data_IF_041998172891
#
_entry.id   IF_041998172891
#
_cell.length_a   1.000
_cell.length_b   1.000
_cell.length_c   1.000
_cell.angle_alpha   90.00
_cell.angle_beta   90.00
_cell.angle_gamma   90.00
#
_symmetry.space_group_name_H-M   'P 1'
#
loop_
_entity.id
_entity.type
_entity.pdbx_description
1 polymer ?
#
# COMPACT_ATOMS: atom_id res chain seq x y z
N UNK A 1 -42.53 -65.84 41.75
CA UNK A 1 -43.96 -65.24 42.68
C UNK A 1 -43.29 -63.88 42.90
N UNK A 2 -44.58 -63.05 43.41
CA UNK A 2 -44.22 -61.40 43.39
C UNK A 2 -43.66 -60.77 44.62
N UNK A 3 -43.46 -59.92 44.56
CA UNK A 3 -44.38 -58.46 45.31
C UNK A 3 -42.90 -57.25 45.59
N UNK A 4 -43.99 -56.05 44.98
CA UNK A 4 -44.13 -54.77 45.15
C UNK A 4 -43.04 -54.32 46.50
N UNK A 5 -42.89 -52.88 45.91
CA UNK A 5 -42.91 -51.87 47.06
C UNK A 5 -42.44 -50.41 46.27
N UNK A 6 -42.59 -49.34 46.04
CA UNK A 6 -42.41 -47.59 46.03
C UNK A 6 -40.93 -46.87 45.95
N UNK A 7 -41.23 -46.32 45.04
CA UNK A 7 -40.41 -44.70 45.16
C UNK A 7 -41.06 -43.74 46.09
N UNK A 8 -40.00 -42.67 46.58
CA UNK A 8 -39.77 -42.00 46.02
C UNK A 8 -38.92 -40.42 45.93
N UNK A 9 -38.85 -39.89 44.92
CA UNK A 9 -37.82 -38.96 45.28
C UNK A 9 -37.59 -37.57 44.29
N UNK A 10 -38.53 -36.51 43.47
CA UNK A 10 -38.30 -35.87 43.09
C UNK A 10 -37.34 -34.80 43.20
N UNK A 11 -36.35 -34.53 42.30
CA UNK A 11 -35.88 -32.92 42.86
C UNK A 11 -35.70 -32.45 40.47
N UNK A 12 -36.91 -31.11 40.23
CA UNK A 12 -36.50 -30.97 38.81
C UNK A 12 -35.85 -29.68 39.44
N UNK A 13 -34.87 -29.56 38.31
CA UNK A 13 -33.70 -28.33 38.40
C UNK A 13 -34.08 -27.14 37.78
N UNK A 14 -35.05 -26.45 37.89
CA UNK A 14 -35.25 -25.00 37.33
C UNK A 14 -34.30 -24.42 37.17
N UNK A 15 -33.50 -24.57 35.61
CA UNK A 15 -33.00 -23.20 35.34
C UNK A 15 -33.81 -21.91 35.36
N UNK A 16 -32.86 -20.85 36.00
CA UNK A 16 -33.31 -19.39 35.94
C UNK A 16 -32.83 -18.89 34.72
N UNK A 17 -34.15 -18.25 34.42
CA UNK A 17 -34.27 -16.69 33.08
C UNK A 17 -33.36 -15.42 33.27
N UNK A 18 -32.20 -15.24 32.75
CA UNK A 18 -32.09 -13.53 33.35
C UNK A 18 -32.78 -13.27 32.24
N UNK A 19 -33.38 -12.39 32.42
CA UNK A 19 -34.04 -11.25 31.13
C UNK A 19 -33.08 -9.73 31.71
N UNK A 20 -32.24 -9.53 30.64
CA UNK A 20 -31.74 -8.12 30.14
C UNK A 20 -32.60 -7.74 29.83
N UNK A 21 -32.88 -6.29 31.09
CA UNK A 21 -33.74 -5.25 30.66
C UNK A 21 -33.01 -4.41 29.83
N UNK A 22 -33.77 -4.04 28.40
CA UNK A 22 -33.40 -2.69 27.76
C UNK A 22 -33.75 -1.76 28.46
N UNK A 23 -32.93 -0.56 29.31
CA UNK A 23 -33.07 0.79 29.35
C UNK A 23 -33.22 2.13 28.39
N UNK A 24 -34.35 1.69 27.68
CA UNK A 24 -35.18 2.33 27.12
C UNK A 24 -34.65 4.31 27.58
N UNK A 25 -33.67 4.61 26.74
CA UNK A 25 -33.63 6.63 27.22
C UNK A 25 -34.46 7.30 26.09
N UNK A 26 -35.41 7.92 26.61
CA UNK A 26 -36.66 8.56 26.31
C UNK A 26 -35.51 9.81 26.12
N UNK A 27 -35.41 10.42 24.97
CA UNK A 27 -34.32 11.85 25.43
C UNK A 27 -35.77 13.04 24.50
N UNK A 28 -36.02 13.45 25.07
CA UNK A 28 -37.52 14.63 24.88
C UNK A 28 -36.76 16.11 24.70
N UNK A 29 -36.61 16.82 24.09
CA UNK A 29 -36.63 18.13 24.12
C UNK A 29 -35.28 18.75 23.58
N UNK A 30 -35.47 19.24 22.10
CA UNK A 30 -35.88 21.05 22.07
C UNK A 30 -35.61 21.42 20.49
N UNK A 31 -36.88 21.77 19.99
CA UNK A 31 -36.74 22.41 18.77
C UNK A 31 -36.50 23.59 19.25
N UNK A 32 -35.69 24.45 18.82
CA UNK A 32 -35.99 25.63 18.85
C UNK A 32 -35.53 26.21 17.24
N UNK A 33 -37.14 26.80 16.98
CA UNK A 33 -37.19 27.63 15.62
C UNK A 33 -36.09 29.17 15.63
N UNK A 34 -35.36 28.67 14.17
CA UNK A 34 -34.53 29.51 13.67
C UNK A 34 -35.30 30.27 12.44
N UNK A 35 -36.03 31.15 12.50
CA UNK A 35 -36.51 31.95 10.91
C UNK A 35 -35.66 31.43 9.76
N UNK A 36 -36.32 31.31 8.34
CA UNK A 36 -35.31 31.60 7.42
C UNK A 36 -35.92 32.53 6.72
N UNK A 37 -35.11 33.77 6.93
CA UNK A 37 -35.05 34.70 6.10
C UNK A 37 -34.82 34.28 4.57
N UNK A 38 -36.10 34.70 4.06
CA UNK A 38 -35.89 34.67 2.16
C UNK A 38 -34.71 35.78 1.51
N UNK A 39 -34.02 34.80 0.76
CA UNK A 39 -33.02 35.56 -0.27
C UNK A 39 -33.43 35.39 -1.57
N UNK A 40 -33.21 36.74 -2.17
CA UNK A 40 -34.01 36.82 -3.29
C UNK A 40 -32.93 36.09 -4.80
N UNK A 41 -33.28 35.99 -5.18
CA UNK A 41 -33.82 35.23 -6.98
C UNK A 41 -32.51 36.21 -8.19
N UNK A 42 -31.47 36.10 -7.83
CA UNK A 42 -30.50 36.57 -8.45
C UNK A 42 -30.18 36.19 -9.96
N UNK A 43 -30.81 36.35 -11.27
CA UNK A 43 -30.84 35.86 -12.20
C UNK A 43 -29.44 35.53 -12.53
N UNK A 44 -28.81 34.39 -12.71
CA UNK A 44 -27.36 34.12 -13.53
C UNK A 44 -27.79 34.48 -15.09
N UNK A 45 -27.29 35.71 -15.71
CA UNK A 45 -26.95 36.20 -16.77
C UNK A 45 -25.61 35.25 -17.38
N UNK A 46 -26.19 34.23 -18.34
CA UNK A 46 -24.63 33.44 -18.79
C UNK A 46 -24.55 34.53 -20.29
N UNK A 47 -23.24 35.10 -19.86
CA UNK A 47 -22.54 35.50 -20.93
C UNK A 47 -21.50 34.76 -22.00
N UNK A 48 -22.14 34.47 -23.05
CA UNK A 48 -21.83 34.34 -24.25
C UNK A 48 -20.42 34.38 -24.84
N UNK A 49 -19.16 34.18 -24.61
CA UNK A 49 -18.16 34.43 -25.08
C UNK A 49 -17.55 33.26 -26.18
N UNK A 50 -18.21 34.72 -27.55
CA UNK A 50 -18.32 34.25 -28.80
C UNK A 50 -16.61 34.17 -29.24
N UNK A 51 -15.68 33.20 -29.58
CA UNK A 51 -14.44 32.96 -29.67
C UNK A 51 -14.89 33.53 -31.62
N UNK A 52 -14.25 34.27 -32.10
CA UNK A 52 -14.21 34.60 -33.76
C UNK A 52 -12.89 34.43 -33.83
N UNK A 53 -12.07 33.90 -35.02
CA UNK A 53 -10.77 33.46 -35.56
C UNK A 53 -10.10 34.46 -36.09
N UNK A 54 -8.99 34.86 -35.93
CA UNK A 54 -8.33 35.63 -36.90
C UNK A 54 -7.12 34.78 -37.01
N UNK A 55 -6.76 34.20 -38.78
CA UNK A 55 -5.76 33.82 -39.40
C UNK A 55 -5.15 35.70 -39.71
N UNK A 56 -4.17 35.50 -40.34
CA UNK A 56 -3.43 36.50 -41.18
C UNK A 56 -2.11 36.28 -40.79
N UNK A 57 -1.39 35.11 -41.23
CA UNK A 57 -0.51 35.60 -42.39
C UNK A 57 0.61 36.69 -42.22
N UNK A 58 1.96 35.90 -42.22
CA UNK A 58 3.18 36.27 -43.33
C UNK A 58 4.02 36.95 -42.52
N UNK A 59 5.08 36.86 -41.68
CA UNK A 59 6.11 37.69 -42.16
C UNK A 59 7.21 36.94 -42.11
N UNK A 60 7.82 36.36 -43.10
CA UNK A 60 9.96 35.92 -43.32
C UNK A 60 10.38 37.25 -43.19
N UNK A 61 11.69 37.61 -42.27
CA UNK A 61 12.26 37.96 -42.57
C UNK A 61 14.02 37.26 -42.14
N UNK A 62 15.34 37.74 -42.83
CA UNK A 62 16.49 36.71 -42.86
C UNK A 62 17.61 37.12 -41.75
N UNK A 63 18.07 36.45 -41.76
CA UNK A 63 19.64 37.07 -40.77
C UNK A 63 19.61 35.53 -39.49
N UNK A 64 20.90 35.33 -39.83
CA UNK A 64 21.76 34.68 -40.44
C UNK A 64 23.64 34.90 -39.12
N UNK A 65 24.11 33.94 -38.69
CA UNK A 65 25.31 33.87 -38.20
C UNK A 65 25.58 34.41 -37.03
N UNK A 66 26.09 33.25 -36.04
CA UNK A 66 27.40 33.46 -35.64
C UNK A 66 27.65 32.39 -34.08
N UNK A 67 28.54 30.98 -34.98
CA UNK A 67 29.55 31.22 -34.35
C UNK A 67 29.46 30.67 -32.51
N UNK A 68 30.26 29.64 -32.17
CA UNK A 68 30.00 29.07 -30.93
C UNK A 68 30.47 27.52 -30.28
N UNK A 69 31.25 27.49 -31.44
CA UNK A 69 32.04 25.80 -31.36
C UNK A 69 32.78 25.86 -30.26
N UNK A 70 32.36 25.31 -29.10
CA UNK A 70 32.89 24.61 -27.94
C UNK A 70 33.43 23.17 -28.10
N UNK A 71 34.96 23.08 -29.13
CA UNK A 71 35.80 22.15 -28.24
C UNK A 71 36.61 22.75 -27.56
N UNK A 72 36.96 21.35 -26.93
CA UNK A 72 37.93 21.54 -25.55
C UNK A 72 37.28 21.33 -24.12
N UNK A 73 37.56 19.78 -23.51
CA UNK A 73 38.98 19.04 -23.79
C UNK A 73 39.18 17.80 -23.12
N UNK A 74 39.29 16.56 -23.60
CA UNK A 74 39.66 15.34 -22.99
C UNK A 74 40.32 15.91 -21.51
N UNK A 75 40.04 15.02 -21.15
CA UNK A 75 40.79 14.83 -19.39
C UNK A 75 40.13 13.05 -19.47
N UNK A 76 40.90 11.72 -19.93
CA UNK A 76 41.20 10.78 -18.95
C UNK A 76 42.00 10.98 -17.86
N UNK A 77 41.18 10.45 -16.73
CA UNK A 77 42.06 10.37 -15.72
C UNK A 77 42.02 8.83 -14.88
N UNK A 78 42.93 8.19 -15.64
CA UNK A 78 43.59 6.81 -14.92
C UNK A 78 43.44 6.49 -13.64
N UNK A 79 43.40 5.37 -13.12
CA UNK A 79 43.57 4.73 -11.32
C UNK A 79 44.87 5.38 -11.13
N UNK A 80 44.39 5.09 -9.53
CA UNK A 80 45.28 4.23 -9.42
C UNK A 80 44.55 3.19 -8.35
N UNK A 81 44.94 2.04 -8.29
CA UNK A 81 44.84 0.86 -7.15
C UNK A 81 45.79 1.18 -5.73
N UNK A 82 45.00 0.53 -4.86
CA UNK A 82 45.79 0.38 -3.98
C UNK A 82 45.38 -1.61 -3.82
N UNK A 83 46.00 -2.72 -4.07
CA UNK A 83 46.38 -3.81 -3.32
C UNK A 83 47.70 -3.66 -2.81
N UNK A 84 48.17 -5.01 -1.65
CA UNK A 84 47.19 -5.63 -0.87
C UNK A 84 47.88 -5.84 0.38
N UNK A 85 47.98 -6.42 1.48
CA UNK A 85 47.98 -6.68 2.65
C UNK A 85 47.23 -7.36 3.84
N UNK A 86 47.10 -8.36 4.33
CA UNK A 86 47.86 -9.08 4.44
C UNK A 86 47.03 -10.49 5.45
N UNK A 87 46.95 -12.12 4.90
CA UNK A 87 46.95 -12.62 5.35
C UNK A 87 48.00 -12.91 6.76
N UNK A 88 47.44 -13.93 7.83
CA UNK A 88 46.70 -14.83 8.28
C UNK A 88 46.21 -14.93 9.74
N UNK A 89 45.76 -16.10 10.10
CA UNK A 89 45.56 -16.88 10.87
C UNK A 89 44.24 -17.71 11.38
N UNK A 90 44.56 -19.29 11.09
CA UNK A 90 43.26 -20.39 11.15
C UNK A 90 43.09 -20.34 12.64
N UNK A 91 41.62 -20.32 12.96
CA UNK A 91 41.46 -20.71 14.30
C UNK A 91 39.93 -21.83 14.07
N UNK A 92 40.14 -23.20 13.42
CA UNK A 92 39.14 -24.12 13.90
C UNK A 92 38.73 -24.04 14.98
N UNK A 93 37.74 -24.57 15.37
CA UNK A 93 37.03 -25.52 16.87
C UNK A 93 35.47 -24.98 16.48
N UNK A 94 34.99 -25.87 17.21
CA UNK A 94 34.63 -27.42 17.72
C UNK A 94 33.23 -27.24 17.20
N UNK A 95 32.61 -28.29 17.24
CA UNK A 95 30.97 -28.90 17.41
C UNK A 95 30.84 -28.97 18.57
N UNK A 96 29.83 -28.09 18.89
CA UNK A 96 29.25 -28.87 20.75
C UNK A 96 27.94 -29.01 20.30
N UNK A 97 27.32 -30.24 20.31
CA UNK A 97 25.92 -30.80 20.15
C UNK A 97 25.63 -30.53 21.89
N UNK A 98 24.61 -29.42 21.77
CA UNK A 98 23.70 -29.45 22.71
C UNK A 98 22.70 -29.70 22.81
N UNK A 99 22.23 -31.27 23.40
CA UNK A 99 21.17 -32.02 23.54
C UNK A 99 19.98 -31.14 24.53
N UNK A 100 19.37 -30.26 23.80
CA UNK A 100 18.27 -29.73 24.74
C UNK A 100 16.52 -30.45 24.66
N UNK A 101 15.88 -31.54 24.82
CA UNK A 101 15.41 -32.29 24.60
C UNK A 101 13.92 -31.17 25.12
N UNK A 102 12.98 -30.79 23.98
CA UNK A 102 12.25 -29.54 23.35
C UNK A 102 10.61 -30.22 23.01
N UNK A 103 9.97 -30.99 23.52
CA UNK A 103 8.86 -31.62 23.36
C UNK A 103 8.04 -30.46 22.00
N UNK A 104 7.91 -31.83 20.86
CA UNK A 104 7.54 -30.84 19.51
C UNK A 104 5.93 -31.31 19.83
N UNK A 105 5.09 -29.88 20.14
CA UNK A 105 3.19 -30.14 19.37
C UNK A 105 3.43 -29.10 18.51
N UNK A 106 3.18 -29.73 17.44
CA UNK A 106 2.25 -28.69 16.67
C UNK A 106 2.84 -28.37 14.98
N UNK A 107 2.50 -28.67 14.14
CA UNK A 107 2.73 -28.26 12.83
C UNK A 107 3.23 -27.02 12.54
N UNK A 108 4.12 -26.48 12.88
CA UNK A 108 4.94 -25.69 12.68
C UNK A 108 5.39 -25.89 11.20
N UNK A 109 4.46 -25.10 10.25
CA UNK A 109 5.59 -24.88 8.60
C UNK A 109 6.65 -24.38 8.32
N UNK A 110 7.54 -24.93 8.44
CA UNK A 110 8.76 -24.70 8.16
C UNK A 110 8.82 -23.88 6.91
N UNK A 111 8.37 -22.63 7.01
CA UNK A 111 8.76 -21.67 5.87
C UNK A 111 9.96 -21.24 5.59
N UNK A 112 10.30 -22.01 4.16
CA UNK A 112 11.44 -21.83 3.34
C UNK A 112 11.21 -20.15 3.12
N UNK A 113 12.82 -18.96 3.72
CA UNK A 113 12.47 -17.77 3.26
C UNK A 113 12.65 -17.78 1.91
N UNK A 114 11.39 -17.46 1.58
CA UNK A 114 11.45 -17.18 0.19
C UNK A 114 11.70 -15.64 -0.32
N UNK A 115 12.63 -15.26 0.39
CA UNK A 115 13.20 -13.80 0.02
C UNK A 115 15.14 -14.13 -0.32
N UNK A 116 15.39 -13.25 -1.47
CA UNK A 116 16.63 -13.80 -1.37
C UNK A 116 17.21 -12.29 -2.37
N UNK A 117 18.81 -12.04 -1.66
CA UNK A 117 19.10 -10.69 -3.11
C UNK A 117 19.25 -11.31 -3.88
N UNK A 118 19.12 -10.11 -4.77
CA UNK A 118 19.93 -10.46 -6.24
C UNK A 118 21.43 -10.59 -5.82
N UNK A 119 22.06 -10.64 -7.32
CA UNK A 119 23.58 -10.49 -7.29
C UNK A 119 24.22 -9.19 -6.99
N UNK A 120 23.70 -8.71 -7.67
CA UNK A 120 23.93 -6.62 -7.32
C UNK A 120 23.37 -6.34 -6.34
N UNK A 121 22.69 -6.82 -5.33
CA UNK A 121 22.40 -6.33 -4.02
C UNK A 121 20.88 -5.16 -4.29
N UNK A 122 20.67 -5.20 -5.39
CA UNK A 122 20.04 -3.55 -5.56
C UNK A 122 18.62 -4.42 -5.79
N UNK A 123 17.79 -5.48 -5.77
CA UNK A 123 16.96 -6.05 -5.24
C UNK A 123 16.68 -7.10 -4.79
N UNK A 124 15.66 -7.45 -3.97
CA UNK A 124 15.37 -8.68 -3.46
C UNK A 124 14.20 -9.23 -4.19
N UNK A 125 14.48 -10.38 -3.91
CA UNK A 125 13.56 -11.42 -5.18
C UNK A 125 12.88 -11.92 -4.33
N UNK A 126 11.46 -12.34 -4.44
CA UNK A 126 10.69 -13.35 -4.21
C UNK A 126 10.55 -14.78 -4.96
N UNK A 127 11.27 -15.31 -4.28
CA UNK A 127 11.15 -16.65 -5.46
C UNK A 127 9.67 -17.11 -5.22
N UNK A 128 8.96 -17.24 -4.22
CA UNK A 128 7.68 -17.73 -4.08
C UNK A 128 6.79 -17.29 -4.92
N UNK A 129 7.07 -15.80 -4.88
CA UNK A 129 5.66 -15.19 -5.99
C UNK A 129 6.10 -13.93 -6.93
N UNK A 130 7.76 -14.87 -7.59
CA UNK A 130 8.36 -14.74 -8.99
C UNK A 130 8.25 -12.81 -8.31
N UNK A 131 8.90 -12.32 -7.93
CA UNK A 131 8.44 -10.65 -7.92
C UNK A 131 10.05 -10.02 -7.67
N UNK A 132 10.75 -9.70 -8.30
CA UNK A 132 11.66 -8.65 -7.94
C UNK A 132 11.23 -7.31 -7.44
N UNK A 133 11.50 -7.25 -6.13
CA UNK A 133 11.49 -5.71 -4.97
C UNK A 133 12.54 -4.81 -5.24
N UNK A 134 12.09 -3.98 -5.09
CA UNK A 134 13.49 -2.51 -4.79
C UNK A 134 13.55 -2.35 -3.36
N UNK A 135 14.92 -2.52 -2.90
CA UNK A 135 15.59 -2.69 -1.80
C UNK A 135 15.04 -1.08 -0.87
N UNK A 136 15.21 -0.31 -1.70
CA UNK A 136 14.96 0.97 -0.65
C UNK A 136 13.69 1.51 -1.25
N UNK A 137 12.56 2.27 -0.90
CA UNK A 137 11.68 3.12 -0.98
C UNK A 137 11.77 4.02 -2.14
N UNK A 138 10.96 4.53 -2.42
CA UNK A 138 10.82 5.42 -3.79
C UNK A 138 10.87 6.75 -2.93
N UNK A 139 12.44 7.72 -3.80
CA UNK A 139 13.10 8.64 -2.64
C UNK A 139 14.48 8.51 -1.86
N UNK A 140 14.55 7.11 -1.15
CA UNK A 140 15.47 7.14 -0.62
C UNK A 140 16.55 6.03 -1.63
N UNK A 141 18.12 6.04 -1.77
CA UNK A 141 18.98 5.37 -1.86
C UNK A 141 19.61 4.63 -1.43
N UNK A 142 20.17 3.42 -2.07
CA UNK A 142 21.02 2.53 -1.66
C UNK A 142 22.49 2.65 -1.16
N UNK A 143 22.91 2.80 -0.05
CA UNK A 143 24.17 3.21 -0.41
C UNK A 143 25.54 1.81 -0.24
N UNK A 144 25.38 0.90 0.06
CA UNK A 144 26.08 -0.44 -0.01
C UNK A 144 25.75 -1.16 1.30
N UNK A 145 24.49 -0.72 2.47
CA UNK A 145 24.34 -0.95 3.50
C UNK A 145 23.44 -0.83 4.01
N UNK A 146 22.73 0.23 3.64
CA UNK A 146 21.40 0.79 3.95
C UNK A 146 20.37 1.66 3.29
N UNK A 147 19.33 1.74 3.25
CA UNK A 147 18.71 3.03 2.46
C UNK A 147 18.61 4.17 2.97
N UNK A 148 19.23 5.17 2.67
CA UNK A 148 19.65 6.55 3.27
C UNK A 148 18.59 7.69 2.49
N UNK A 149 18.42 8.98 2.83
CA UNK A 149 17.69 9.68 2.29
C UNK A 149 15.93 10.05 3.32
N UNK A 150 15.13 10.43 2.32
CA UNK A 150 14.17 10.52 3.01
C UNK A 150 13.27 10.14 1.84
N UNK A 151 12.13 9.29 2.06
CA UNK A 151 11.04 8.61 1.57
C UNK A 151 10.22 9.81 0.65
N UNK A 152 10.05 9.79 -0.28
CA UNK A 152 9.28 10.37 -0.89
C UNK A 152 7.93 9.71 -1.22
N UNK A 153 6.98 10.55 0.05
CA UNK A 153 5.49 10.41 0.05
C UNK A 153 4.70 11.18 -1.55
N UNK A 154 4.00 9.72 -2.49
CA UNK A 154 3.31 10.18 -3.34
C UNK A 154 1.43 10.39 -2.86
N UNK A 155 1.14 10.73 -3.59
CA UNK A 155 -0.44 10.01 -4.33
C UNK A 155 -0.43 9.06 -5.17
N UNK A 156 -1.69 8.32 -5.05
CA UNK A 156 -2.16 6.91 -5.89
C UNK A 156 -1.82 7.55 -6.94
N UNK A 157 -2.39 8.54 -8.28
CA UNK A 157 -1.95 8.74 -8.93
C UNK A 157 -0.61 9.05 -9.90
N UNK A 158 0.17 10.25 -9.00
CA UNK A 158 1.69 9.95 -9.06
C UNK A 158 2.32 8.74 -8.73
N UNK A 159 2.02 7.53 -8.27
CA UNK A 159 2.78 6.46 -7.77
C UNK A 159 2.30 5.61 -8.96
N UNK A 160 1.30 5.80 -9.43
CA UNK A 160 1.10 5.05 -10.73
C UNK A 160 1.63 5.34 -11.84
N UNK A 161 1.54 6.57 -12.08
CA UNK A 161 2.45 7.32 -13.31
C UNK A 161 3.71 6.77 -13.29
N UNK A 162 4.46 7.09 -11.68
CA UNK A 162 5.86 6.63 -11.75
C UNK A 162 6.22 5.36 -11.92
N UNK A 163 5.21 4.42 -11.53
CA UNK A 163 5.38 3.06 -12.08
C UNK A 163 5.46 2.68 -13.66
N UNK A 164 4.14 3.45 -14.17
CA UNK A 164 4.16 3.47 -15.68
C UNK A 164 5.46 4.41 -16.60
N UNK A 165 5.84 5.27 -15.70
CA UNK A 165 6.95 5.89 -16.45
C UNK A 165 8.47 5.11 -16.38
N UNK A 166 8.63 4.69 -15.27
CA UNK A 166 9.89 3.41 -14.90
C UNK A 166 9.67 2.27 -15.88
N UNK A 167 8.46 1.70 -15.97
CA UNK A 167 8.37 0.41 -17.26
C UNK A 167 8.40 0.82 -18.41
N UNK A 168 7.94 2.01 -19.06
CA UNK A 168 8.33 2.01 -20.48
C UNK A 168 10.06 2.49 -20.24
N UNK A 169 10.64 3.55 -19.60
CA UNK A 169 12.17 3.23 -19.80
C UNK A 169 12.94 2.25 -19.57
N UNK A 170 12.78 1.26 -18.66
CA UNK A 170 13.32 0.09 -18.67
C UNK A 170 12.82 -1.26 -19.45
N UNK A 171 11.86 -1.15 -19.91
CA UNK A 171 11.08 -2.03 -20.62
C UNK A 171 10.56 -2.84 -19.88
N UNK A 172 10.51 -3.11 -18.47
CA UNK A 172 9.93 -4.03 -17.86
C UNK A 172 8.64 -3.67 -16.82
N UNK A 173 8.07 -4.64 -16.30
CA UNK A 173 6.49 -3.95 -16.56
C UNK A 173 6.48 -3.65 -14.81
N UNK A 174 7.11 -2.84 -14.41
CA UNK A 174 6.71 -2.02 -13.03
C UNK A 174 5.49 -1.68 -12.88
N UNK A 175 5.43 -1.72 -11.26
CA UNK A 175 4.04 -1.53 -10.67
C UNK A 175 3.85 -1.87 -9.10
N UNK A 176 3.20 -0.75 -9.08
CA UNK A 176 2.89 -1.12 -7.07
C UNK A 176 2.36 -2.48 -6.89
N UNK A 177 2.97 -2.58 -5.40
CA UNK A 177 2.41 -4.14 -5.43
C UNK A 177 0.89 -4.36 -4.86
N UNK A 178 0.73 -5.16 -4.66
CA UNK A 178 -0.58 -5.97 -4.01
C UNK A 178 -0.76 -6.30 -2.54
N UNK A 179 -1.61 -5.94 -1.78
CA UNK A 179 -1.55 -6.12 -0.49
C UNK A 179 -1.00 -7.57 0.34
N UNK A 180 -1.69 -8.62 -0.54
CA UNK A 180 -0.89 -9.71 -0.15
C UNK A 180 0.73 -10.01 -0.25
N UNK A 181 1.13 -9.38 -1.36
CA UNK A 181 2.48 -8.87 -1.64
C UNK A 181 3.23 -8.12 -0.80
N UNK A 182 2.30 -7.26 0.01
CA UNK A 182 3.42 -6.46 0.66
C UNK A 182 2.55 -6.97 2.52
N UNK A 183 1.93 -7.82 2.68
CA UNK A 183 1.86 -8.01 3.79
C UNK A 183 2.64 -9.89 3.79
N UNK A 184 2.78 -10.81 2.94
CA UNK A 184 4.26 -11.66 2.79
C UNK A 184 5.61 -11.23 3.23
N UNK A 185 5.68 -9.76 2.59
CA UNK A 185 6.70 -9.69 2.96
C UNK A 185 7.21 -9.00 4.41
N UNK A 186 5.76 -8.47 4.76
CA UNK A 186 5.72 -7.92 6.30
C UNK A 186 6.05 -9.31 7.08
N UNK A 187 5.20 -10.39 6.63
CA UNK A 187 5.38 -11.49 7.34
C UNK A 187 6.35 -12.28 7.60
N UNK A 188 7.16 -12.53 6.36
CA UNK A 188 8.47 -13.00 6.46
C UNK A 188 9.97 -12.04 7.15
N UNK A 189 10.35 -13.66 7.96
CA UNK A 189 10.94 -13.15 8.79
C UNK A 189 12.40 -12.36 8.37
N UNK A 190 12.57 -12.85 7.45
CA UNK A 190 14.17 -11.91 6.85
C UNK A 190 14.25 -10.11 6.50
N UNK A 191 12.69 -9.92 6.19
CA UNK A 191 12.48 -8.68 5.57
C UNK A 191 13.09 -7.96 6.13
N UNK A 192 13.45 -7.58 7.62
CA UNK A 192 13.88 -6.92 8.53
C UNK A 192 15.61 -6.99 7.97
N UNK A 193 15.85 -7.93 7.72
CA UNK A 193 17.37 -7.71 7.55
C UNK A 193 17.61 -7.20 5.87
N UNK A 194 16.41 -7.65 5.00
CA UNK A 194 16.46 -7.29 3.43
C UNK A 194 16.42 -5.91 3.18
N UNK A 195 15.49 -5.03 4.13
CA UNK A 195 15.11 -4.00 4.15
C UNK A 195 15.55 -3.06 5.00
N UNK A 196 16.32 -2.71 5.25
CA UNK A 196 17.15 -2.12 6.71
C UNK A 196 16.49 -0.11 6.41
N UNK A 197 16.57 -0.01 7.44
CA UNK A 197 15.92 1.34 7.29
C UNK A 197 14.29 1.70 6.86
N UNK A 198 13.72 0.74 6.26
CA UNK A 198 12.20 0.23 5.52
C UNK A 198 11.09 1.73 6.53
N UNK A 199 10.70 2.79 6.03
CA UNK A 199 9.60 3.27 6.66
C UNK A 199 8.41 2.19 7.22
N UNK A 200 8.54 2.16 8.61
CA UNK A 200 7.42 1.36 9.18
C UNK A 200 5.40 2.45 9.32
N UNK A 201 5.43 3.00 7.76
CA UNK A 201 4.55 3.30 8.18
C UNK A 201 3.19 3.04 6.67
N UNK A 202 2.54 3.66 6.81
CA UNK A 202 1.38 3.31 5.63
C UNK A 202 1.67 3.33 4.06
N UNK A 203 1.86 2.41 2.94
CA UNK A 203 2.60 2.04 1.76
C UNK A 203 1.03 2.07 1.20
N UNK A 204 1.09 2.12 -0.26
CA UNK A 204 0.44 2.30 -1.88
C UNK A 204 0.56 1.01 -1.74
N UNK A 205 -1.05 0.21 -1.89
CA UNK A 205 -0.94 -0.61 -2.72
C UNK A 205 -1.65 -0.76 -4.19
N UNK A 206 -1.38 -1.19 -5.18
CA UNK A 206 -2.11 -1.49 -6.41
C UNK A 206 -3.08 -2.17 -6.92
N UNK A 207 -3.60 -2.68 -5.53
CA UNK A 207 -5.57 -3.18 -5.60
C UNK A 207 -6.27 -1.61 -6.27
N UNK A 208 -7.13 -2.46 -7.20
CA UNK A 208 -8.43 -1.27 -7.03
C UNK A 208 -9.25 -1.26 -5.63
N UNK A 209 -9.66 -0.54 -5.40
CA UNK A 209 -10.58 0.07 -4.41
C UNK A 209 -11.97 0.42 -5.23
N UNK A 210 -13.03 -1.26 -4.37
CA UNK A 210 -14.02 -1.35 -5.20
C UNK A 210 -14.87 -1.77 -4.32
N UNK A 211 -15.58 -0.68 -3.80
CA UNK A 211 -16.38 -0.82 -2.72
C UNK A 211 -17.72 -1.34 -3.00
N UNK A 212 -18.08 -2.68 -2.95
CA UNK A 212 -19.17 -3.74 -3.14
C UNK A 212 -20.15 -2.53 -2.04
N UNK A 213 -20.65 -1.74 -2.07
CA UNK A 213 -21.75 -1.44 -0.76
C UNK A 213 -22.68 -2.24 -1.38
N UNK A 214 -23.39 -2.86 -0.20
CA UNK A 214 -23.78 -4.22 0.19
C UNK A 214 -25.57 -3.16 -0.21
N UNK A 215 -25.98 -2.44 -1.58
CA UNK A 215 -27.36 -1.97 -1.53
C UNK A 215 -28.29 -3.27 -1.45
N UNK A 216 -29.25 -3.24 -0.95
CA UNK A 216 -30.36 -4.25 -1.32
C UNK A 216 -31.07 -3.94 -2.40
N UNK A 217 -30.89 -4.95 -3.38
CA UNK A 217 -31.39 -4.59 -5.11
C UNK A 217 -32.73 -4.18 -4.30
N UNK A 218 -33.62 -4.23 -3.64
CA UNK A 218 -35.06 -3.81 -3.80
C UNK A 218 -35.87 -3.20 -2.77
N UNK A 219 -34.18 -2.02 -2.33
CA UNK A 219 -34.37 -0.49 -2.04
C UNK A 219 -34.83 0.59 -3.20
N UNK A 220 -35.85 1.03 -3.24
CA UNK A 220 -37.05 1.65 -4.36
C UNK A 220 -36.19 3.23 -3.67
N UNK A 221 -35.89 3.64 -2.42
CA UNK A 221 -35.46 4.88 -2.09
C UNK A 221 -34.01 5.06 -2.89
N UNK A 222 -33.08 4.25 -3.04
CA UNK A 222 -31.98 4.64 -4.07
C UNK A 222 -32.05 4.79 -5.45
N UNK A 223 -33.03 4.28 -6.29
CA UNK A 223 -33.70 4.87 -7.10
C UNK A 223 -34.38 5.55 -7.24
N UNK A 224 -34.97 6.31 -6.58
CA UNK A 224 -35.20 7.39 -6.36
C UNK A 224 -34.75 8.90 -5.80
N UNK A 225 -33.52 8.72 -4.81
CA UNK A 225 -32.25 9.23 -4.40
C UNK A 225 -30.94 9.72 -5.16
N UNK A 226 -30.93 8.55 -6.08
CA UNK A 226 -29.68 8.06 -7.18
C UNK A 226 -28.83 8.01 -6.59
N UNK A 227 -29.06 7.55 -5.16
CA UNK A 227 -27.69 7.03 -4.43
C UNK A 227 -26.56 6.07 -4.69
N UNK A 228 -26.84 4.98 -5.31
CA UNK A 228 -25.67 3.93 -5.44
C UNK A 228 -24.61 4.23 -6.22
N UNK A 229 -25.10 5.67 -7.64
CA UNK A 229 -23.96 6.41 -8.22
C UNK A 229 -23.05 7.28 -7.49
N UNK A 230 -23.36 7.97 -6.00
CA UNK A 230 -22.41 8.77 -5.48
C UNK A 230 -21.84 7.66 -4.67
N UNK A 231 -22.16 6.67 -3.85
CA UNK A 231 -20.97 5.72 -3.41
C UNK A 231 -20.15 5.08 -4.33
N UNK A 232 -20.74 4.64 -5.48
CA UNK A 232 -19.57 4.51 -6.32
C UNK A 232 -18.29 5.59 -6.68
N UNK A 233 -18.92 6.57 -6.39
CA UNK A 233 -18.00 7.82 -7.03
C UNK A 233 -16.78 7.80 -5.72
N UNK A 234 -17.71 7.84 -4.94
CA UNK A 234 -16.68 7.96 -3.53
C UNK A 234 -15.59 6.62 -3.49
N UNK A 235 -16.12 5.29 -3.92
CA UNK A 235 -14.83 4.25 -3.53
C UNK A 235 -13.68 4.41 -4.70
N UNK A 236 -14.11 4.87 -6.17
CA UNK A 236 -13.68 5.15 -6.91
C UNK A 236 -12.44 6.47 -6.90
N UNK A 237 -12.70 7.19 -5.76
CA UNK A 237 -11.27 8.33 -4.94
C UNK A 237 -10.71 7.16 -3.61
N UNK A 238 -11.10 6.20 -3.74
CA UNK A 238 -10.38 5.47 -2.78
C UNK A 238 -9.11 4.63 -2.96
N UNK A 239 -8.24 4.08 -2.37
CA UNK A 239 -7.11 3.63 -2.72
C UNK A 239 -6.84 1.96 -1.74
N UNK A 240 -6.29 1.28 -1.67
CA UNK A 240 -5.38 0.74 -0.40
C UNK A 240 -4.21 0.67 -0.15
N UNK A 241 -4.12 0.33 1.20
CA UNK A 241 -2.51 1.28 1.79
C UNK A 241 -2.17 -0.10 3.07
N UNK A 242 -0.86 -0.32 3.14
CA UNK A 242 -0.68 -1.18 4.13
C UNK A 242 -0.27 -0.84 4.68
N UNK A 243 0.02 -1.34 6.35
CA UNK A 243 1.05 -0.40 7.20
C UNK A 243 1.84 -1.38 7.58
N UNK A 244 3.05 -0.83 7.12
CA UNK A 244 4.29 -1.90 7.55
C UNK A 244 4.96 -2.22 8.39
N UNK A 245 4.83 -1.21 9.44
CA UNK A 245 4.97 -1.47 10.95
C UNK A 245 4.20 -2.23 11.31
N UNK A 246 3.01 -2.56 11.05
CA UNK A 246 1.84 -3.36 12.44
C UNK A 246 0.55 -4.73 11.09
N UNK A 247 1.35 -4.31 9.70
CA UNK A 247 0.54 -5.29 9.07
C UNK A 247 -1.20 -5.10 8.64
N UNK A 248 -1.02 -4.44 9.32
CA UNK A 248 -2.88 -3.37 8.90
C UNK A 248 -3.17 -3.04 7.65
N UNK A 249 -4.34 -3.28 7.02
CA UNK A 249 -4.34 -2.45 5.79
C UNK A 249 -6.06 -2.52 5.87
N UNK A 250 -6.32 -1.46 4.90
CA UNK A 250 -7.32 -0.44 4.36
C UNK A 250 -7.61 0.03 3.39
N UNK A 251 -8.69 -0.03 2.91
CA UNK A 251 -8.92 0.33 1.41
C UNK A 251 -9.88 1.86 1.45
N UNK A 252 -9.88 2.14 2.12
CA UNK A 252 -10.78 3.87 2.32
C UNK A 252 -9.66 5.08 2.39
N UNK A 253 -8.28 4.73 2.17
CA UNK A 253 -7.66 5.88 1.96
C UNK A 253 -7.28 6.68 0.21
N UNK A 254 -7.72 8.05 1.32
CA UNK A 254 -8.09 9.09 -0.13
C UNK A 254 -7.30 8.67 -0.91
N UNK A 255 -6.57 9.06 -2.50
CA UNK A 255 -6.18 8.97 -3.50
C UNK A 255 -5.42 10.35 -3.44
N UNK A 256 -5.93 11.11 -2.58
CA UNK A 256 -4.85 12.43 -2.77
C UNK A 256 -3.66 12.68 -1.77
N UNK A 257 -4.08 11.52 -0.32
CA UNK A 257 -2.76 11.41 0.43
C UNK A 257 -1.73 10.72 0.12
N UNK A 258 -0.26 11.49 0.66
CA UNK A 258 0.42 11.29 -0.05
C UNK A 258 1.11 9.97 1.19
N UNK A 259 1.46 8.73 0.71
CA UNK A 259 2.10 7.89 1.39
C UNK A 259 3.45 7.63 1.06
N UNK A 260 3.99 6.33 1.22
CA UNK A 260 4.96 5.85 0.85
C UNK A 260 4.74 4.94 -0.64
N UNK A 261 5.84 4.46 -1.37
CA UNK A 261 5.71 4.12 -2.59
C UNK A 261 6.81 2.92 -2.36
N UNK A 262 6.81 1.85 -2.86
CA UNK A 262 7.26 0.48 -3.40
C UNK A 262 7.04 -0.05 -4.58
N UNK A 263 7.54 -0.25 -5.58
CA UNK A 263 7.59 -0.91 -6.66
C UNK A 263 8.17 -2.33 -7.11
N UNK A 264 7.30 -3.21 -7.99
CA UNK A 264 7.66 -4.71 -8.00
C UNK A 264 7.55 -5.09 -9.52
N UNK A 265 8.42 -5.67 -10.08
CA UNK A 265 8.69 -6.28 -11.31
C UNK A 265 8.45 -7.53 -11.13
N UNK A 266 7.81 -8.10 -12.40
CA UNK A 266 7.83 -9.56 -12.54
C UNK A 266 10.02 -10.22 -12.36
N UNK A 267 9.81 -11.39 -11.63
CA UNK A 267 11.01 -11.63 -11.79
C UNK A 267 10.91 -13.15 -12.15
N UNK A 268 11.75 -13.54 -13.31
CA UNK A 268 11.98 -14.85 -14.21
C UNK A 268 13.70 -15.36 -13.61
N UNK A 269 13.39 -16.80 -13.00
CA UNK A 269 15.03 -17.50 -12.54
C UNK A 269 15.53 -17.57 -13.58
#
# INVERSE_FOLDING_TARGET
MAAHGRAPGLRRNLAHRQGSRRVKRDNAGAHVAHGTQSLGRGGWRMNTTKSSGRSLQGRRLLAGLLFGAWVGAMQAQTSPDPAPSTSPEAAAQTSAESKMDGKVDGPGTVTTPGLVLSADGAYVLDVQNKLAWLRCVEGMTWNGHNCVGEPRLMTFTTAQALAGARAKAEGVAWRLPRIHELRRIKEDAASATLFPADPQGWTWSGNASISVAQTNPYNYDNIANGSTNQQERLSARMGWAVHLGNGESRGDVSRRTALVVRLVRPYQP
#
